data_IF_126084130216
#
_entry.id   IF_126084130216
#
_cell.length_a   1.000
_cell.length_b   1.000
_cell.length_c   1.000
_cell.angle_alpha   90.00
_cell.angle_beta   90.00
_cell.angle_gamma   90.00
#
_symmetry.space_group_name_H-M   'P 1'
#
loop_
_entity.id
_entity.type
_entity.pdbx_description
1 polymer ?
#
# COMPACT_ATOMS: atom_id res chain seq x y z
N UNK A 1 -16.57 6.91 -13.72
CA UNK A 1 -14.57 6.38 -14.38
C UNK A 1 -13.58 6.70 -13.72
N UNK A 2 -12.80 6.15 -13.19
CA UNK A 2 -11.66 6.94 -12.62
C UNK A 2 -10.08 5.72 -12.98
N UNK A 3 -9.01 6.51 -12.94
CA UNK A 3 -7.27 6.16 -13.06
C UNK A 3 -6.71 6.21 -11.87
N UNK A 4 -5.84 5.54 -11.51
CA UNK A 4 -5.09 5.79 -10.85
C UNK A 4 -3.60 5.66 -11.17
N UNK A 5 -2.43 6.11 -10.87
CA UNK A 5 -1.22 6.01 -10.67
C UNK A 5 -0.31 5.72 -9.38
N UNK A 6 0.02 4.55 -9.21
CA UNK A 6 0.66 4.29 -8.14
C UNK A 6 1.67 3.77 -8.12
N UNK A 7 2.50 3.98 -6.81
CA UNK A 7 3.86 3.45 -6.74
C UNK A 7 3.37 2.37 -5.42
N UNK A 8 3.91 1.26 -5.23
CA UNK A 8 3.89 0.40 -3.97
C UNK A 8 4.95 0.33 -3.66
N UNK A 9 4.71 -0.44 -2.17
CA UNK A 9 6.37 -0.99 -1.38
C UNK A 9 5.34 -2.75 -1.19
N UNK A 10 6.73 -3.63 -0.64
CA UNK A 10 5.68 -4.99 -0.42
C UNK A 10 7.23 -4.81 0.54
N UNK A 11 6.68 -5.17 1.96
CA UNK A 11 7.73 -5.20 2.63
C UNK A 11 7.32 -6.92 3.68
N UNK A 12 8.20 -7.86 3.83
CA UNK A 12 8.11 -9.27 4.82
C UNK A 12 8.77 -9.03 5.38
N UNK A 13 8.24 -9.63 6.61
CA UNK A 13 9.53 -9.80 7.96
C UNK A 13 8.44 -10.03 9.55
N UNK A 14 8.73 -10.27 10.73
CA UNK A 14 8.14 -10.21 11.94
C UNK A 14 8.33 -8.46 12.48
N UNK A 15 7.52 -8.07 12.55
CA UNK A 15 7.30 -7.01 13.09
C UNK A 15 7.49 -6.53 14.40
N UNK A 16 7.11 -7.70 15.39
CA UNK A 16 6.95 -7.87 16.83
C UNK A 16 8.43 -8.61 17.46
N UNK A 17 9.03 -8.20 18.89
CA UNK A 17 10.01 -8.54 19.56
C UNK A 17 9.50 -10.03 19.43
N UNK A 18 8.66 -10.87 19.52
CA UNK A 18 8.08 -12.05 19.97
C UNK A 18 8.21 -13.08 18.29
N UNK A 19 9.63 -14.23 18.44
CA UNK A 19 9.89 -14.85 17.51
C UNK A 19 7.91 -15.82 16.63
N UNK A 20 7.90 -16.37 18.05
CA UNK A 20 6.81 -17.17 17.67
C UNK A 20 5.24 -16.25 16.87
N UNK A 21 5.20 -15.38 16.62
CA UNK A 21 4.10 -14.22 15.93
C UNK A 21 4.42 -14.40 14.70
N UNK A 22 5.78 -14.97 14.19
CA UNK A 22 6.01 -15.57 12.80
C UNK A 22 6.11 -14.48 11.69
N UNK A 23 5.62 -14.83 10.67
CA UNK A 23 6.21 -13.55 9.16
C UNK A 23 4.88 -13.10 8.81
N UNK A 24 4.93 -11.55 9.05
CA UNK A 24 3.90 -10.63 7.94
C UNK A 24 4.02 -9.79 7.37
N UNK A 25 3.07 -9.55 5.98
CA UNK A 25 3.21 -9.11 5.06
C UNK A 25 2.77 -7.62 4.95
N UNK A 26 3.56 -6.67 4.67
CA UNK A 26 2.75 -5.10 4.66
C UNK A 26 2.78 -4.57 3.32
N UNK A 27 1.76 -4.17 2.78
CA UNK A 27 1.70 -3.46 1.49
C UNK A 27 1.04 -2.04 1.61
N UNK A 28 1.79 -1.07 0.73
CA UNK A 28 1.98 0.45 1.10
C UNK A 28 1.47 0.82 -0.58
N UNK A 29 0.45 1.97 -1.01
CA UNK A 29 0.55 2.14 -1.94
C UNK A 29 -0.28 3.50 -1.61
N UNK A 30 0.65 3.98 -2.73
CA UNK A 30 0.69 5.71 -2.58
C UNK A 30 1.06 6.46 -4.04
N UNK A 31 0.34 7.27 -4.44
CA UNK A 31 -0.10 8.03 -5.74
C UNK A 31 -1.26 8.86 -5.76
N UNK A 32 -1.91 9.04 -7.60
CA UNK A 32 -2.95 9.53 -7.39
C UNK A 32 -4.21 9.27 -8.03
N UNK A 33 -5.35 9.23 -7.49
CA UNK A 33 -6.75 9.01 -8.17
C UNK A 33 -7.01 10.16 -8.65
N UNK A 34 -7.45 9.69 -9.83
CA UNK A 34 -8.66 11.13 -10.75
C UNK A 34 -9.61 10.76 -11.89
N UNK A 35 -10.22 11.60 -12.06
CA UNK A 35 -10.76 11.37 -13.63
C UNK A 35 -9.92 11.37 -14.40
N UNK A 36 -9.72 10.56 -15.47
CA UNK A 36 -8.75 10.06 -16.73
C UNK A 36 -8.27 11.32 -17.99
N UNK A 37 -8.03 12.55 -16.97
CA UNK A 37 -7.65 13.64 -17.43
C UNK A 37 -6.28 14.32 -16.52
N UNK A 38 -5.17 14.90 -17.33
CA UNK A 38 -4.43 14.70 -16.02
C UNK A 38 -4.60 16.73 -15.82
N UNK A 39 -4.42 16.72 -14.57
CA UNK A 39 -4.88 17.16 -13.43
C UNK A 39 -5.51 17.14 -12.93
N UNK A 40 -6.56 16.77 -13.25
CA UNK A 40 -8.31 16.19 -12.35
C UNK A 40 -7.62 14.77 -11.74
N UNK A 41 -7.05 14.88 -10.59
CA UNK A 41 -6.59 13.87 -9.54
C UNK A 41 -5.52 14.87 -8.59
N UNK A 42 -5.83 13.33 -7.20
CA UNK A 42 -5.72 13.90 -5.76
C UNK A 42 -5.32 12.53 -5.48
N UNK A 43 -4.48 13.47 -4.26
CA UNK A 43 -3.77 11.95 -3.53
C UNK A 43 -4.44 11.11 -2.94
N UNK A 44 -3.80 9.55 -3.29
CA UNK A 44 -4.42 8.62 -2.57
C UNK A 44 -3.44 7.58 -2.00
N UNK A 45 -4.00 6.90 -0.64
CA UNK A 45 -2.97 6.07 0.44
C UNK A 45 -3.61 5.24 0.76
N UNK A 46 -2.91 3.69 0.60
CA UNK A 46 -3.39 2.46 1.01
C UNK A 46 -2.26 2.10 2.14
N UNK A 47 -2.34 1.05 3.50
CA UNK A 47 -1.40 0.23 3.63
C UNK A 47 -2.59 -0.94 4.30
N UNK A 48 -2.04 -2.22 3.84
CA UNK A 48 -2.87 -3.17 4.12
C UNK A 48 -1.65 -3.79 4.82
N UNK A 49 -2.42 -4.87 6.38
CA UNK A 49 -0.78 -5.48 6.99
C UNK A 49 -2.35 -6.92 6.99
N UNK A 50 -0.97 -8.18 6.85
CA UNK A 50 -1.56 -9.48 7.16
C UNK A 50 -0.51 -10.43 7.76
N UNK A 51 -1.00 -11.72 8.57
CA UNK A 51 -0.13 -12.56 9.37
C UNK A 51 0.31 -13.64 7.69
N UNK A 52 1.57 -13.88 7.35
CA UNK A 52 1.58 -14.77 5.70
C UNK A 52 2.22 -16.17 6.36
#
# INVERSE_FOLDING_TARGET
LRTVGLRFIVVRGNPYEKKEEGDWIAVALYGTIGAPVKGLEHEAIGLGINHI
#
